data_IF_849193895728
#
_entry.id   IF_849193895728
#
_cell.length_a   1.000
_cell.length_b   1.000
_cell.length_c   1.000
_cell.angle_alpha   90.00
_cell.angle_beta   90.00
_cell.angle_gamma   90.00
#
_symmetry.space_group_name_H-M   'P 1'
#
loop_
_entity.id
_entity.type
_entity.pdbx_description
1 polymer ?
#
# COMPACT_ATOMS: atom_id res chain seq x y z
N UNK A 1 32.83 3.51 24.07
CA UNK A 1 31.43 3.61 23.66
C UNK A 1 31.45 2.95 22.13
N UNK A 2 31.01 1.79 21.75
CA UNK A 2 30.51 1.46 20.80
C UNK A 2 29.25 1.69 20.40
N UNK A 3 29.24 2.23 19.21
CA UNK A 3 28.00 2.49 18.53
C UNK A 3 27.56 1.42 17.57
N UNK A 4 26.55 0.79 18.25
CA UNK A 4 25.90 0.15 17.17
C UNK A 4 25.03 0.83 15.94
N UNK A 5 25.56 0.01 14.77
CA UNK A 5 24.36 0.60 13.88
C UNK A 5 23.12 -0.03 13.53
N UNK A 6 22.36 0.62 13.54
CA UNK A 6 20.78 0.14 13.28
C UNK A 6 20.08 0.46 11.94
N UNK A 7 19.51 -0.12 11.62
CA UNK A 7 18.87 0.32 10.03
C UNK A 7 17.23 -0.30 10.39
N UNK A 8 15.95 0.67 10.03
CA UNK A 8 14.68 0.79 10.98
C UNK A 8 14.17 0.82 9.25
N UNK A 9 13.17 0.05 9.09
CA UNK A 9 12.01 -0.03 8.24
C UNK A 9 10.67 -0.08 8.50
N UNK A 10 9.71 0.18 7.45
CA UNK A 10 8.57 0.11 8.16
C UNK A 10 8.06 -0.23 6.57
N UNK A 11 7.39 -1.54 6.92
CA UNK A 11 6.35 -1.88 5.71
C UNK A 11 5.49 -2.72 6.08
N UNK A 12 3.96 -2.75 5.05
CA UNK A 12 2.95 -3.50 5.63
C UNK A 12 2.59 -3.28 7.12
N UNK A 13 2.45 -2.02 7.46
CA UNK A 13 2.36 -1.31 8.78
C UNK A 13 3.34 -2.33 9.87
N UNK A 14 3.78 -2.99 9.67
CA UNK A 14 5.46 -3.06 10.89
C UNK A 14 6.50 -2.26 10.94
N UNK A 15 7.13 -2.36 11.80
CA UNK A 15 8.34 -1.95 11.89
C UNK A 15 9.40 -3.14 11.92
N UNK A 16 10.25 -2.65 11.28
CA UNK A 16 11.83 -3.81 11.12
C UNK A 16 13.08 -3.14 11.56
N UNK A 17 13.57 -4.10 12.36
CA UNK A 17 14.67 -3.38 13.13
C UNK A 17 16.05 -4.00 12.68
N UNK A 18 16.97 -4.36 12.79
CA UNK A 18 18.01 -4.37 12.62
C UNK A 18 18.94 -3.97 14.09
N UNK A 19 19.14 -4.95 15.02
CA UNK A 19 19.77 -4.57 15.95
C UNK A 19 21.37 -5.44 15.79
N UNK A 20 22.40 -5.40 16.88
CA UNK A 20 23.33 -5.65 16.92
C UNK A 20 23.88 -6.01 18.11
N UNK A 21 24.22 -7.25 18.30
CA UNK A 21 24.69 -7.81 19.26
C UNK A 21 26.39 -7.10 19.78
N UNK A 22 26.39 -7.04 21.19
CA UNK A 22 27.75 -6.18 21.47
C UNK A 22 28.91 -6.55 21.33
N UNK A 23 29.91 -6.22 20.58
CA UNK A 23 31.28 -6.58 20.25
C UNK A 23 31.05 -7.24 19.33
N UNK A 24 30.28 -7.67 18.56
CA UNK A 24 30.26 -8.69 17.17
C UNK A 24 29.68 -7.13 16.26
N UNK A 25 30.58 -7.53 14.99
CA UNK A 25 29.62 -6.89 13.68
C UNK A 25 28.85 -7.63 13.32
N UNK A 26 28.10 -8.38 13.85
CA UNK A 26 26.15 -8.86 13.81
C UNK A 26 25.58 -8.12 14.34
N UNK A 27 23.88 -8.70 13.88
CA UNK A 27 23.19 -8.22 13.47
C UNK A 27 21.65 -9.36 13.55
N UNK A 28 20.49 -8.96 14.54
CA UNK A 28 19.44 -9.84 14.10
C UNK A 28 18.58 -8.75 13.60
N UNK A 29 17.07 -9.79 12.93
CA UNK A 29 16.35 -7.98 12.28
C UNK A 29 14.92 -9.14 13.53
N UNK A 30 14.30 -7.65 14.12
CA UNK A 30 13.02 -8.05 14.83
C UNK A 30 11.79 -7.32 13.97
N UNK A 31 10.86 -7.81 14.48
CA UNK A 31 9.16 -7.07 14.18
C UNK A 31 8.92 -6.30 15.58
N UNK A 32 8.78 -4.95 15.34
CA UNK A 32 7.87 -4.22 16.18
C UNK A 32 6.12 -4.08 15.92
N UNK A 33 5.46 -4.87 16.96
CA UNK A 33 4.10 -4.63 17.07
C UNK A 33 3.19 -3.63 17.85
N UNK A 34 3.70 -3.19 17.92
CA UNK A 34 3.38 -1.61 18.96
C UNK A 34 4.00 -2.11 20.46
N UNK A 35 4.11 -3.09 20.73
CA UNK A 35 4.46 -3.00 22.47
C UNK A 35 5.82 -4.43 22.67
N UNK A 36 6.64 -4.94 21.55
CA UNK A 36 7.35 -5.72 21.62
C UNK A 36 8.29 -6.06 20.80
N UNK A 37 9.48 -6.56 20.54
CA UNK A 37 10.48 -6.86 18.86
C UNK A 37 10.03 -8.32 19.71
N UNK A 38 9.65 -9.10 18.07
CA UNK A 38 10.03 -10.15 17.98
C UNK A 38 10.57 -10.60 16.61
N UNK A 39 11.69 -11.46 17.28
CA UNK A 39 12.81 -11.79 16.36
C UNK A 39 12.27 -12.81 15.43
N UNK A 40 12.76 -12.29 14.05
CA UNK A 40 12.50 -13.14 12.92
C UNK A 40 12.45 -14.63 12.75
N UNK A 41 13.77 -14.28 12.91
CA UNK A 41 14.08 -16.03 13.16
C UNK A 41 16.01 -16.18 14.25
N UNK A 42 15.34 -16.59 15.44
CA UNK A 42 16.52 -16.50 16.37
C UNK A 42 17.88 -17.09 16.13
N UNK A 43 18.09 -18.05 14.96
CA UNK A 43 19.03 -18.78 14.46
C UNK A 43 20.01 -18.31 13.76
N UNK A 44 19.43 -16.47 13.06
CA UNK A 44 20.29 -16.62 11.86
C UNK A 44 20.89 -14.92 12.58
N UNK A 45 22.23 -14.85 12.25
CA UNK A 45 23.36 -13.76 13.20
C UNK A 45 23.69 -13.30 11.68
N UNK A 46 23.25 -11.65 11.11
CA UNK A 46 23.31 -11.27 10.31
C UNK A 46 24.90 -10.18 10.47
N UNK A 47 26.22 -10.01 9.60
CA UNK A 47 27.09 -8.99 9.63
C UNK A 47 26.62 -7.84 9.48
N UNK A 48 26.46 -6.46 9.78
CA UNK A 48 25.76 -5.48 9.11
C UNK A 48 24.85 -5.45 8.12
N UNK A 49 23.42 -5.79 8.51
CA UNK A 49 22.64 -6.23 7.40
C UNK A 49 21.91 -4.70 7.13
N UNK A 50 21.39 -4.56 5.70
CA UNK A 50 20.80 -2.66 5.39
C UNK A 50 19.59 -4.28 5.20
N UNK A 51 18.50 -3.26 5.13
CA UNK A 51 16.89 -3.82 5.19
C UNK A 51 16.76 -2.56 4.07
N UNK A 52 16.05 -3.93 3.00
CA UNK A 52 15.33 -3.27 1.71
C UNK A 52 14.05 -3.82 1.43
N UNK A 53 13.13 -2.66 1.30
CA UNK A 53 11.75 -3.66 1.26
C UNK A 53 11.37 -3.92 -0.38
N UNK A 54 10.76 -4.76 -1.02
CA UNK A 54 9.81 -5.08 -2.29
C UNK A 54 8.95 -6.31 -1.87
N UNK A 55 7.80 -5.77 -2.66
CA UNK A 55 6.73 -6.35 -2.93
C UNK A 55 5.53 -7.00 -1.52
N UNK A 56 6.44 -8.40 -1.14
CA UNK A 56 6.14 -8.73 0.18
C UNK A 56 7.09 -9.52 0.62
N UNK A 57 8.23 -9.36 0.12
CA UNK A 57 9.88 -9.55 0.59
C UNK A 57 10.31 -8.52 1.56
N UNK A 58 11.48 -8.84 3.10
CA UNK A 58 12.66 -8.17 3.37
C UNK A 58 13.95 -8.75 2.33
N UNK A 59 14.72 -8.05 1.63
CA UNK A 59 15.71 -7.79 1.46
C UNK A 59 16.78 -7.67 2.34
N UNK A 60 17.62 -8.16 2.62
CA UNK A 60 18.44 -8.06 3.55
C UNK A 60 20.24 -8.31 2.67
N UNK A 61 20.66 -6.97 3.05
CA UNK A 61 22.10 -6.96 2.24
C UNK A 61 23.24 -7.47 3.42
N UNK A 62 23.82 -8.27 2.96
CA UNK A 62 25.17 -8.17 3.81
C UNK A 62 26.23 -7.99 3.12
N UNK A 63 26.98 -7.18 3.70
CA UNK A 63 28.87 -7.01 2.86
C UNK A 63 29.17 -8.70 3.39
N UNK A 64 29.54 -9.33 2.37
CA UNK A 64 30.78 -10.70 2.44
C UNK A 64 32.14 -9.49 2.97
N UNK A 65 32.81 -10.41 4.35
CA UNK A 65 33.69 -9.94 4.73
C UNK A 65 35.24 -9.67 4.29
N UNK A 66 34.86 -10.09 2.35
CA UNK A 66 36.23 -10.73 1.82
C UNK A 66 35.94 -9.01 0.85
N UNK A 67 37.10 -8.65 0.78
CA UNK A 67 37.36 -7.66 0.21
C UNK A 67 37.05 -7.27 -1.55
N UNK A 68 35.75 -7.94 -1.56
CA UNK A 68 35.44 -7.92 -3.07
C UNK A 68 34.35 -7.22 -3.72
N UNK A 69 33.69 -6.10 -2.86
CA UNK A 69 33.04 -5.31 -3.25
C UNK A 69 31.29 -6.30 -3.44
N UNK A 70 31.14 -7.37 -2.91
CA UNK A 70 29.88 -8.09 -3.06
C UNK A 70 29.10 -8.54 -2.09
N UNK A 71 27.83 -8.25 -1.93
CA UNK A 71 26.75 -8.50 -0.98
C UNK A 71 26.02 -9.26 -1.61
N UNK A 72 25.65 -10.20 -0.34
CA UNK A 72 24.96 -11.42 0.05
C UNK A 72 23.82 -10.79 0.01
N UNK A 73 22.55 -10.97 -0.88
CA UNK A 73 21.49 -10.99 -1.01
C UNK A 73 20.30 -12.04 0.37
N UNK A 74 19.82 -11.93 0.98
CA UNK A 74 19.02 -12.89 1.78
C UNK A 74 17.29 -12.33 0.92
N UNK A 75 16.31 -13.11 1.14
CA UNK A 75 15.24 -12.92 0.65
C UNK A 75 14.30 -13.78 2.08
N UNK A 76 13.44 -12.66 2.71
CA UNK A 76 12.13 -13.53 3.82
C UNK A 76 11.12 -12.86 2.89
N UNK A 77 10.58 -14.06 2.56
CA UNK A 77 8.93 -13.86 2.49
C UNK A 77 8.20 -13.40 3.75
N UNK A 78 7.59 -12.66 3.59
CA UNK A 78 6.75 -11.85 4.89
C UNK A 78 5.35 -12.49 4.90
N UNK A 79 5.15 -13.28 3.64
CA UNK A 79 3.50 -14.18 3.74
C UNK A 79 3.77 -15.52 3.94
N UNK A 80 5.00 -16.25 3.45
CA UNK A 80 5.07 -17.44 3.99
C UNK A 80 6.04 -17.75 5.12
N UNK A 81 6.66 -17.05 5.80
CA UNK A 81 7.82 -17.07 6.90
C UNK A 81 8.66 -17.74 6.20
N UNK A 82 9.28 -17.88 5.04
CA UNK A 82 10.20 -19.15 4.58
C UNK A 82 11.83 -17.47 3.79
N UNK A 83 13.06 -18.27 4.44
CA UNK A 83 14.01 -17.53 4.26
C UNK A 83 14.88 -17.85 2.89
N UNK A 84 14.68 -17.58 2.18
CA UNK A 84 15.58 -17.92 0.66
C UNK A 84 17.25 -17.38 0.47
N UNK A 85 18.27 -18.10 0.34
CA UNK A 85 19.45 -17.65 0.47
C UNK A 85 19.92 -17.53 -1.15
N UNK A 86 19.48 -16.09 -1.95
CA UNK A 86 19.73 -16.22 -3.18
C UNK A 86 20.15 -15.10 -3.43
N UNK A 87 21.60 -15.25 -4.66
CA UNK A 87 22.52 -14.57 -5.52
C UNK A 87 22.91 -13.51 -5.20
N UNK A 88 24.19 -12.94 -5.11
CA UNK A 88 24.90 -11.62 -5.09
C UNK A 88 24.72 -10.72 -5.71
N UNK A 89 24.60 -9.58 -5.15
CA UNK A 89 24.13 -8.23 -6.14
C UNK A 89 25.30 -6.92 -5.47
N UNK A 90 25.38 -6.22 -6.39
CA UNK A 90 26.26 -4.90 -6.26
C UNK A 90 25.74 -4.03 -5.41
N UNK A 91 26.73 -3.74 -4.42
CA UNK A 91 26.70 -2.71 -3.41
C UNK A 91 25.90 -1.29 -3.96
N UNK A 92 26.57 -0.15 -4.50
CA UNK A 92 26.06 0.61 -5.25
C UNK A 92 24.70 0.76 -5.16
N UNK A 93 24.00 -0.25 -6.31
CA UNK A 93 22.94 -0.66 -6.55
C UNK A 93 21.98 -0.59 -5.26
N UNK A 94 22.04 -1.22 -4.01
CA UNK A 94 21.22 -0.91 -3.29
C UNK A 94 21.70 0.03 -2.13
N UNK A 95 22.44 0.70 -2.25
CA UNK A 95 22.37 2.00 -1.92
C UNK A 95 21.99 3.25 -2.23
N UNK A 96 21.83 3.17 -3.68
CA UNK A 96 21.03 3.80 -3.84
C UNK A 96 19.46 4.08 -3.44
N UNK A 97 18.91 3.32 -2.90
CA UNK A 97 17.26 2.74 -2.40
C UNK A 97 16.75 2.55 -0.99
N UNK A 98 17.98 3.03 -0.03
CA UNK A 98 17.15 3.44 1.15
C UNK A 98 17.87 5.04 1.57
N UNK A 99 16.55 5.75 2.03
CA UNK A 99 16.49 6.79 2.79
C UNK A 99 15.24 6.55 3.49
N UNK A 100 15.51 7.46 4.98
CA UNK A 100 14.58 7.21 6.26
C UNK A 100 13.21 7.57 6.08
N UNK A 101 12.71 6.49 6.81
CA UNK A 101 11.56 6.32 7.20
C UNK A 101 10.30 7.13 7.93
N UNK A 102 9.04 7.81 7.77
CA UNK A 102 8.41 8.84 8.35
C UNK A 102 6.99 7.77 8.32
N UNK A 103 6.46 7.54 9.45
CA UNK A 103 4.97 6.81 9.87
C UNK A 103 4.06 7.68 10.84
N UNK A 104 3.17 7.73 10.39
CA UNK A 104 2.05 8.90 10.67
C UNK A 104 2.38 9.89 11.84
N UNK A 105 3.43 10.87 11.54
CA UNK A 105 3.83 12.01 12.26
C UNK A 105 4.74 11.58 12.79
N UNK A 106 5.59 10.36 13.40
CA UNK A 106 6.19 9.93 14.62
C UNK A 106 7.23 9.81 13.97
N UNK A 107 8.73 10.54 15.19
CA UNK A 107 10.00 9.27 14.46
C UNK A 107 10.31 8.78 15.62
N UNK A 108 10.59 7.69 15.35
CA UNK A 108 10.76 6.77 15.99
C UNK A 108 12.33 6.61 16.52
N UNK A 109 12.46 6.79 17.93
CA UNK A 109 14.24 6.94 17.99
C UNK A 109 14.18 5.27 19.17
N UNK A 110 15.88 4.59 18.86
CA UNK A 110 15.74 3.78 19.95
C UNK A 110 16.89 4.35 20.51
N UNK A 111 16.23 3.83 22.17
CA UNK A 111 17.35 4.58 23.22
C UNK A 111 17.66 3.29 23.85
N UNK A 112 19.22 2.60 23.98
CA UNK A 112 19.42 1.45 25.09
C UNK A 112 19.58 2.40 26.09
N UNK A 113 19.11 1.94 27.28
CA UNK A 113 19.86 2.15 28.73
C UNK A 113 20.11 1.31 28.94
N UNK A 114 21.68 1.02 29.32
CA UNK A 114 22.58 0.30 30.04
C UNK A 114 21.76 -0.07 31.51
N UNK A 115 21.03 -0.83 31.69
CA UNK A 115 21.09 -1.85 33.29
C UNK A 115 20.22 -2.69 33.37
N UNK A 116 19.22 -3.43 32.23
CA UNK A 116 17.96 -3.78 32.51
C UNK A 116 17.52 -4.40 31.37
N UNK A 117 18.06 -5.12 30.49
CA UNK A 117 17.76 -5.93 29.01
C UNK A 117 16.87 -5.48 28.14
N UNK A 118 15.70 -4.46 28.60
CA UNK A 118 14.66 -4.45 28.04
C UNK A 118 15.38 -2.65 26.82
N UNK A 119 14.84 -2.92 25.21
CA UNK A 119 15.16 -1.59 24.63
C UNK A 119 13.79 -1.19 24.60
N UNK A 120 13.76 -0.24 25.00
CA UNK A 120 12.79 0.82 24.77
C UNK A 120 13.10 1.57 23.93
N UNK A 121 11.63 1.38 23.04
CA UNK A 121 11.27 1.83 21.59
C UNK A 121 10.82 3.14 21.86
N UNK A 122 11.03 4.50 21.97
CA UNK A 122 10.70 5.91 22.12
C UNK A 122 9.60 6.58 20.68
N UNK A 123 8.57 6.31 20.67
CA UNK A 123 7.93 6.87 20.28
C UNK A 123 7.91 8.83 20.40
N UNK A 124 8.36 9.47 19.96
CA UNK A 124 8.28 11.18 19.87
C UNK A 124 7.54 11.57 18.96
N UNK A 125 6.20 12.38 18.90
CA UNK A 125 5.57 13.32 18.34
C UNK A 125 6.86 14.20 17.74
N UNK A 126 6.95 14.92 16.44
CA UNK A 126 7.26 15.65 16.26
C UNK A 126 6.84 16.93 16.55
N UNK A 127 7.66 17.72 17.52
CA UNK A 127 7.42 19.06 17.37
C UNK A 127 8.62 20.05 16.72
N UNK A 128 8.89 20.78 16.34
CA UNK A 128 10.19 21.44 15.31
C UNK A 128 10.90 21.88 16.59
N UNK A 129 11.83 21.42 16.54
CA UNK A 129 12.63 23.04 17.28
C UNK A 129 13.65 23.50 16.60
N UNK A 130 13.56 25.12 17.12
CA UNK A 130 14.51 26.13 15.83
C UNK A 130 15.94 26.66 16.21
N UNK A 131 16.74 26.89 15.36
CA UNK A 131 18.15 27.37 15.65
C UNK A 131 18.18 28.57 16.31
N UNK A 132 18.63 28.53 17.71
CA UNK A 132 18.91 29.45 18.74
C UNK A 132 19.23 30.86 18.38
N UNK A 133 19.65 30.80 16.99
CA UNK A 133 20.42 32.60 16.44
C UNK A 133 19.89 32.98 15.36
N UNK A 134 18.78 32.43 14.89
CA UNK A 134 18.15 33.13 13.36
C UNK A 134 17.00 34.29 14.05
N UNK A 135 17.13 35.31 13.48
CA UNK A 135 16.49 36.44 13.62
C UNK A 135 14.69 36.19 13.48
N UNK A 136 14.49 36.73 14.67
CA UNK A 136 12.76 36.58 15.48
C UNK A 136 11.98 36.68 13.81
N UNK A 137 11.53 35.53 12.88
CA UNK A 137 10.65 35.82 12.01
C UNK A 137 9.51 34.61 12.32
N UNK A 138 8.71 34.36 12.85
CA UNK A 138 8.01 32.69 12.93
C UNK A 138 8.27 31.68 11.55
N UNK A 139 8.68 30.54 11.29
CA UNK A 139 8.34 30.27 10.40
C UNK A 139 6.91 29.37 10.27
N UNK A 140 6.06 30.21 9.62
CA UNK A 140 4.99 29.61 9.59
C UNK A 140 4.35 27.56 9.43
N UNK A 141 4.13 27.05 9.69
CA UNK A 141 3.67 25.39 9.25
C UNK A 141 3.91 25.32 8.29
N UNK A 142 4.55 24.24 7.75
CA UNK A 142 4.91 23.99 6.39
C UNK A 142 3.57 23.43 5.83
N UNK A 143 3.23 24.51 4.70
CA UNK A 143 1.30 23.78 4.22
C UNK A 143 1.97 22.41 3.72
N UNK A 144 0.36 21.95 4.48
CA UNK A 144 0.22 20.15 4.03
C UNK A 144 -0.06 20.21 2.95
N UNK A 145 1.26 19.08 2.27
CA UNK A 145 0.94 19.62 0.42
C UNK A 145 -0.39 19.17 -0.21
N UNK A 146 -0.93 20.80 -0.84
CA UNK A 146 -2.08 20.60 -1.10
C UNK A 146 -2.54 19.75 -2.65
N UNK A 147 -3.43 19.22 -2.54
CA UNK A 147 -3.81 18.64 -3.99
C UNK A 147 -3.47 19.43 -5.45
N UNK A 148 -2.44 19.61 -6.48
CA UNK A 148 -2.85 20.69 -7.31
C UNK A 148 -3.84 20.82 -8.34
N UNK A 149 -4.88 20.17 -8.08
CA UNK A 149 -5.91 20.03 -8.47
C UNK A 149 -7.29 20.87 -8.01
N UNK A 150 -7.66 22.07 -9.48
CA UNK A 150 -8.61 23.36 -9.35
C UNK A 150 -9.46 23.04 -9.15
N UNK A 151 -10.06 21.68 -9.63
CA UNK A 151 -11.50 21.13 -9.58
C UNK A 151 -11.60 20.15 -8.19
N UNK A 152 -10.72 20.27 -7.55
CA UNK A 152 -11.18 19.42 -6.31
C UNK A 152 -11.22 20.39 -4.62
N UNK A 153 -12.12 20.87 -4.27
CA UNK A 153 -11.97 21.80 -3.27
C UNK A 153 -11.69 21.01 -1.51
N UNK A 154 -11.14 21.92 -0.74
CA UNK A 154 -11.13 21.14 0.15
C UNK A 154 -12.70 21.05 1.79
N UNK A 155 -13.56 21.56 1.02
CA UNK A 155 -14.91 21.41 1.15
C UNK A 155 -15.15 20.13 1.05
N UNK A 156 -15.09 19.35 -0.14
CA UNK A 156 -15.53 18.37 -0.91
C UNK A 156 -15.42 17.06 -0.28
N UNK A 157 -16.41 16.64 -0.22
CA UNK A 157 -16.67 15.18 0.57
C UNK A 157 -15.50 14.09 0.14
N UNK A 158 -15.43 14.34 -1.18
CA UNK A 158 -14.07 13.33 -1.71
C UNK A 158 -12.85 13.59 -1.60
N UNK A 159 -12.60 14.84 -0.95
CA UNK A 159 -10.83 16.04 -1.30
C UNK A 159 -10.28 14.76 -0.32
N UNK A 160 -10.54 14.32 1.08
CA UNK A 160 -9.61 13.29 1.68
C UNK A 160 -9.11 12.01 0.97
N UNK A 161 -10.52 11.13 0.21
CA UNK A 161 -10.08 10.06 -0.34
C UNK A 161 -9.25 10.45 -1.29
N UNK A 162 -9.21 11.43 -2.39
CA UNK A 162 -8.40 11.78 -3.76
C UNK A 162 -6.99 12.30 -3.20
N UNK A 163 -6.82 13.01 -2.23
CA UNK A 163 -5.39 13.55 -1.43
C UNK A 163 -5.41 12.15 -1.06
N UNK A 164 -5.70 11.23 -0.39
CA UNK A 164 -4.75 9.83 0.04
C UNK A 164 -4.15 8.92 -1.17
N UNK A 165 -5.37 9.06 -2.26
CA UNK A 165 -4.81 8.08 -3.18
C UNK A 165 -3.92 8.73 -4.32
N UNK A 166 -4.13 10.32 -3.87
CA UNK A 166 -2.86 10.94 -5.03
C UNK A 166 -1.83 10.84 -4.50
N UNK A 167 -1.44 11.21 -3.23
CA UNK A 167 -0.07 11.08 -2.52
C UNK A 167 0.48 10.03 -2.67
N UNK A 168 -0.72 8.64 -2.39
CA UNK A 168 0.25 7.34 -2.66
C UNK A 168 0.49 6.99 -3.89
N UNK A 169 0.29 7.73 -4.96
CA UNK A 169 0.08 8.03 -6.76
C UNK A 169 -0.25 6.44 -6.66
N UNK A 170 -1.55 6.43 -5.95
CA UNK A 170 -2.49 5.44 -7.06
C UNK A 170 -3.32 5.69 -8.01
N UNK A 171 -3.30 6.84 -7.73
CA UNK A 171 -4.65 7.52 -8.97
C UNK A 171 -3.56 8.89 -9.23
N UNK A 172 -4.39 9.29 -10.68
CA UNK A 172 -3.31 10.32 -10.65
C UNK A 172 -4.34 11.79 -11.51
N UNK A 173 -4.32 12.82 -11.84
CA UNK A 173 -4.86 13.61 -12.42
C UNK A 173 -5.29 13.24 -13.76
N UNK A 174 -6.36 14.01 -14.11
CA UNK A 174 -6.57 13.59 -16.05
C UNK A 174 -5.68 14.63 -16.33
N UNK A 175 -4.94 15.89 -15.95
CA UNK A 175 -3.82 16.85 -16.34
C UNK A 175 -2.97 16.77 -15.16
N UNK A 176 -2.02 17.89 -15.31
CA UNK A 176 -1.32 18.30 -14.07
C UNK A 176 -1.91 18.95 -13.02
N UNK A 177 -2.88 20.01 -13.38
CA UNK A 177 -3.67 20.68 -12.58
C UNK A 177 -5.38 20.58 -12.35
N UNK A 178 -6.08 19.05 -13.19
CA UNK A 178 -7.49 18.46 -13.05
C UNK A 178 -7.49 17.14 -12.86
N UNK A 179 -8.49 17.21 -11.68
CA UNK A 179 -8.63 15.61 -11.42
C UNK A 179 -9.37 14.97 -12.53
N UNK A 180 -10.61 15.64 -12.86
CA UNK A 180 -12.13 15.14 -13.40
C UNK A 180 -12.74 14.34 -12.81
N UNK A 181 -13.18 15.00 -11.02
CA UNK A 181 -14.19 14.14 -10.36
C UNK A 181 -14.63 13.39 -10.94
N UNK A 182 -15.78 13.88 -11.86
CA UNK A 182 -17.24 13.56 -11.96
C UNK A 182 -17.43 12.83 -13.34
N UNK A 183 -15.75 12.62 -13.95
CA UNK A 183 -15.62 11.43 -15.15
C UNK A 183 -15.89 10.22 -14.48
N UNK A 184 -16.98 9.52 -15.56
CA UNK A 184 -16.50 8.15 -15.30
C UNK A 184 -15.53 7.26 -15.03
N UNK A 185 -15.78 6.51 -14.59
CA UNK A 185 -14.28 5.22 -13.97
C UNK A 185 -14.72 4.67 -15.41
N UNK A 186 -13.62 4.40 -15.65
CA UNK A 186 -13.72 3.12 -16.92
C UNK A 186 -13.08 1.71 -15.94
N UNK A 187 -13.38 0.36 -16.14
CA UNK A 187 -12.63 -0.98 -15.85
C UNK A 187 -11.05 -0.75 -15.65
N UNK A 188 -10.86 -0.55 -16.87
CA UNK A 188 -9.05 -0.40 -17.55
C UNK A 188 -8.62 0.88 -16.43
N UNK A 189 -9.43 2.02 -15.55
CA UNK A 189 -8.43 2.60 -14.62
C UNK A 189 -8.40 2.02 -13.25
N UNK A 190 -9.89 1.46 -13.13
CA UNK A 190 -9.77 0.74 -11.65
C UNK A 190 -8.71 -0.67 -11.62
N UNK A 191 -8.70 -1.01 -12.56
CA UNK A 191 -6.73 -2.15 -12.12
C UNK A 191 -5.86 -1.49 -12.52
N UNK A 192 -6.20 -0.14 -13.05
CA UNK A 192 -4.31 0.31 -13.11
C UNK A 192 -4.31 0.76 -11.83
N UNK A 193 -5.06 1.52 -11.13
CA UNK A 193 -5.20 1.84 -9.39
C UNK A 193 -5.01 0.67 -8.57
N UNK A 194 -5.45 -0.22 -8.61
CA UNK A 194 -5.23 -1.56 -7.97
C UNK A 194 -3.39 -2.43 -8.37
N UNK A 195 -3.24 -2.11 -9.81
CA UNK A 195 -1.83 -2.71 -10.12
C UNK A 195 -0.84 -1.47 -9.46
N UNK A 196 -0.81 -0.34 -9.81
CA UNK A 196 -0.40 1.12 -8.63
C UNK A 196 -0.24 0.60 -7.26
N UNK A 197 -1.39 -0.20 -6.62
CA UNK A 197 -1.24 -0.07 -5.10
C UNK A 197 -0.39 -1.26 -5.08
N UNK A 198 -0.43 -2.43 -5.61
CA UNK A 198 0.71 -3.33 -5.90
C UNK A 198 2.53 -2.90 -5.92
N UNK A 199 2.37 -1.77 -6.23
CA UNK A 199 3.81 -1.37 -6.74
C UNK A 199 4.03 -1.63 -7.81
N UNK A 200 3.18 -1.87 -8.98
CA UNK A 200 2.92 -2.42 -10.30
C UNK A 200 3.79 -3.78 -11.04
N UNK A 201 3.90 -4.65 -10.58
CA UNK A 201 4.13 -6.25 -10.48
C UNK A 201 3.97 -6.69 -12.32
N UNK A 202 4.83 -6.82 -12.68
CA UNK A 202 5.46 -7.50 -14.10
C UNK A 202 4.44 -8.79 -14.04
N UNK A 203 3.92 -9.24 -15.19
CA UNK A 203 3.67 -10.41 -15.48
C UNK A 203 4.06 -11.37 -17.14
N UNK A 204 4.45 -12.62 -16.72
CA UNK A 204 4.97 -12.80 -18.36
C UNK A 204 3.90 -12.91 -18.89
N UNK A 205 4.27 -13.51 -20.42
CA UNK A 205 2.87 -13.54 -21.32
C UNK A 205 1.83 -12.57 -21.59
N UNK A 206 0.79 -12.68 -22.90
CA UNK A 206 -0.31 -11.87 -23.44
C UNK A 206 -1.13 -12.04 -22.59
N UNK A 207 -1.89 -11.01 -22.61
CA UNK A 207 -3.28 -10.66 -22.10
C UNK A 207 -4.02 -12.21 -22.85
N UNK A 208 -5.05 -12.61 -22.16
CA UNK A 208 -5.86 -13.21 -22.32
C UNK A 208 -7.62 -12.91 -22.98
N UNK A 209 -7.57 -11.48 -22.95
CA UNK A 209 -8.75 -10.75 -23.55
C UNK A 209 -8.34 -10.39 -25.06
N UNK A 210 -8.91 -10.42 -25.54
CA UNK A 210 -8.67 -10.05 -27.56
C UNK A 210 -9.02 -9.04 -27.35
N UNK A 211 -9.62 -7.75 -26.41
CA UNK A 211 -9.61 -6.44 -26.75
C UNK A 211 -8.39 -5.85 -25.54
N UNK A 212 -7.20 -6.49 -25.32
CA UNK A 212 -6.80 -5.72 -24.55
C UNK A 212 -5.00 -6.70 -25.21
N UNK A 213 -4.67 -6.29 -26.21
CA UNK A 213 -3.34 -6.77 -26.85
C UNK A 213 -2.43 -5.80 -26.98
N UNK A 214 -2.93 -4.26 -27.59
CA UNK A 214 -2.21 -3.57 -27.47
C UNK A 214 -1.27 -3.04 -26.45
N UNK A 215 0.47 -3.55 -26.35
CA UNK A 215 1.02 -3.63 -24.77
C UNK A 215 1.60 -2.01 -24.56
N UNK A 216 0.92 -1.08 -25.46
CA UNK A 216 1.50 0.55 -25.16
C UNK A 216 0.01 0.94 -24.53
N UNK A 217 -0.85 0.38 -24.28
CA UNK A 217 -2.04 0.96 -23.54
C UNK A 217 -1.99 1.09 -21.93
N UNK A 218 -2.01 1.77 -21.20
CA UNK A 218 -1.60 2.39 -19.96
C UNK A 218 -2.29 1.13 -19.18
N UNK A 219 -3.36 0.56 -19.58
CA UNK A 219 -4.07 -0.23 -18.83
C UNK A 219 -3.12 -1.78 -18.95
N UNK A 220 -2.42 -2.23 -19.83
CA UNK A 220 -2.26 -3.69 -20.34
C UNK A 220 -1.81 -4.67 -19.43
N UNK A 221 -0.84 -4.15 -18.73
CA UNK A 221 0.28 -4.48 -17.84
C UNK A 221 -0.89 -5.08 -16.07
N UNK A 222 -1.66 -3.76 -16.42
CA UNK A 222 -2.42 -3.93 -14.74
C UNK A 222 -3.68 -5.11 -15.37
N UNK A 223 -4.33 -5.36 -16.30
CA UNK A 223 -5.18 -6.06 -17.18
C UNK A 223 -4.61 -7.33 -17.00
N UNK A 224 -3.33 -7.89 -17.28
CA UNK A 224 -2.85 -8.99 -17.47
C UNK A 224 -2.44 -9.74 -16.02
N UNK A 225 -1.95 -8.64 -15.10
CA UNK A 225 -1.94 -8.99 -13.73
C UNK A 225 -2.75 -9.10 -12.94
N UNK A 226 -4.02 -8.13 -13.05
CA UNK A 226 -4.91 -8.58 -12.13
C UNK A 226 -5.78 -10.24 -12.45
N UNK A 227 -5.73 -10.54 -13.75
CA UNK A 227 -6.35 -11.34 -14.22
C UNK A 227 -5.74 -12.84 -14.30
N UNK A 228 -4.44 -12.56 -14.03
CA UNK A 228 -3.68 -13.58 -13.50
C UNK A 228 -3.85 -14.12 -11.98
N UNK A 229 -4.47 -13.10 -10.96
CA UNK A 229 -4.06 -13.40 -9.90
C UNK A 229 -5.80 -13.15 -9.53
N UNK A 230 -6.70 -13.62 -10.41
CA UNK A 230 -8.11 -13.97 -10.21
C UNK A 230 -8.88 -12.33 -9.62
N UNK A 231 -8.02 -11.07 -9.79
CA UNK A 231 -8.79 -10.07 -9.55
C UNK A 231 -10.03 -9.87 -10.27
N UNK A 232 -9.76 -10.08 -11.50
CA UNK A 232 -10.74 -9.92 -12.91
C UNK A 232 -10.73 -11.10 -14.19
N UNK A 233 -12.29 -11.64 -13.92
CA UNK A 233 -12.64 -12.17 -15.29
C UNK A 233 -13.02 -12.10 -16.61
N UNK A 234 -13.23 -10.68 -16.84
CA UNK A 234 -13.80 -10.33 -17.92
C UNK A 234 -15.27 -10.31 -17.84
N UNK A 235 -15.96 -10.11 -19.17
CA UNK A 235 -17.30 -10.37 -19.51
C UNK A 235 -17.40 -11.59 -19.94
N UNK A 236 -18.43 -12.54 -20.44
CA UNK A 236 -19.08 -13.89 -21.23
C UNK A 236 -18.76 -13.71 -21.74
N UNK A 237 -18.61 -12.68 -23.35
CA UNK A 237 -18.04 -12.93 -24.24
C UNK A 237 -16.73 -13.10 -24.36
N UNK A 238 -16.08 -13.31 -23.24
CA UNK A 238 -14.47 -13.43 -23.50
C UNK A 238 -13.82 -11.63 -23.61
N UNK A 239 -14.36 -10.84 -23.38
CA UNK A 239 -13.65 -9.75 -23.38
C UNK A 239 -13.15 -9.05 -21.74
N UNK A 240 -12.47 -8.02 -22.06
CA UNK A 240 -12.16 -7.12 -20.45
C UNK A 240 -13.46 -6.12 -20.53
N UNK A 241 -13.15 -5.52 -21.50
CA UNK A 241 -14.24 -4.08 -21.58
C UNK A 241 -13.14 -2.74 -20.84
N UNK A 242 -11.93 -2.29 -21.16
CA UNK A 242 -10.85 -1.48 -20.90
C UNK A 242 -11.51 -0.07 -20.84
N UNK A 243 -12.36 0.25 -21.64
CA UNK A 243 -12.99 1.38 -21.70
C UNK A 243 -14.24 1.69 -21.64
N UNK A 244 -14.90 0.71 -20.66
CA UNK A 244 -16.36 0.36 -20.65
C UNK A 244 -16.59 1.63 -18.99
N UNK A 245 -17.31 2.09 -19.08
CA UNK A 245 -17.58 2.65 -17.76
C UNK A 245 -17.63 2.03 -16.63
N UNK A 246 -17.50 1.73 -15.46
CA UNK A 246 -17.00 0.42 -14.50
C UNK A 246 -18.58 1.09 -13.47
N UNK A 247 -20.09 -0.01 -13.70
CA UNK A 247 -20.78 0.36 -12.59
C UNK A 247 -20.23 0.05 -10.79
N UNK A 248 -21.15 0.29 -10.49
CA UNK A 248 -21.04 0.20 -8.63
C UNK A 248 -20.87 -1.28 -8.59
N UNK A 249 -21.62 -2.15 -8.45
CA UNK A 249 -21.50 -3.44 -8.68
C UNK A 249 -20.46 -4.09 -9.31
N UNK A 250 -20.20 -3.77 -10.41
CA UNK A 250 -18.80 -4.03 -10.36
C UNK A 250 -17.72 -3.75 -10.04
N UNK A 251 -17.00 -2.64 -9.75
CA UNK A 251 -16.36 -2.07 -8.34
C UNK A 251 -16.42 -3.07 -7.28
N UNK A 252 -17.58 -3.32 -6.78
CA UNK A 252 -17.63 -4.11 -5.43
C UNK A 252 -17.44 -5.38 -5.31
N UNK A 253 -17.32 -6.12 -6.63
CA UNK A 253 -17.08 -7.25 -7.31
C UNK A 253 -15.48 -7.41 -7.68
N UNK A 254 -14.95 -6.07 -8.18
CA UNK A 254 -13.23 -6.28 -8.32
C UNK A 254 -12.50 -6.18 -7.03
N UNK A 255 -12.97 -5.06 -6.37
CA UNK A 255 -13.08 -5.17 -4.75
C UNK A 255 -12.90 -6.27 -3.72
N UNK A 256 -13.55 -7.13 -3.96
CA UNK A 256 -13.68 -8.20 -3.26
C UNK A 256 -12.86 -8.97 -3.14
N UNK A 257 -12.26 -9.19 -4.85
CA UNK A 257 -11.49 -10.25 -5.34
C UNK A 257 -10.04 -9.78 -4.97
N UNK A 258 -10.16 -8.62 -4.99
CA UNK A 258 -8.86 -7.74 -5.08
C UNK A 258 -8.35 -8.20 -3.35
N UNK A 259 -9.58 -7.38 -2.20
CA UNK A 259 -9.74 -8.05 -0.73
C UNK A 259 -8.85 -9.67 -0.70
N UNK A 260 -9.33 -10.52 -1.11
CA UNK A 260 -8.99 -11.96 -1.37
C UNK A 260 -7.60 -12.44 -1.63
N UNK A 261 -7.28 -11.44 -3.11
CA UNK A 261 -6.39 -12.00 -3.64
C UNK A 261 -4.90 -11.15 -2.05
N UNK A 262 -5.68 -10.10 -1.82
CA UNK A 262 -4.37 -9.70 -0.48
C UNK A 262 -4.68 -10.62 0.55
N UNK A 263 -5.42 -11.66 0.86
CA UNK A 263 -5.55 -12.41 2.61
C UNK A 263 -6.46 -11.61 3.49
N UNK A 264 -7.17 -10.44 3.11
CA UNK A 264 -7.57 -9.48 3.79
C UNK A 264 -9.09 -9.48 3.63
N UNK A 265 -9.97 -10.29 3.31
CA UNK A 265 -11.09 -10.97 2.82
C UNK A 265 -11.77 -10.88 4.13
N UNK A 266 -12.96 -10.27 4.72
CA UNK A 266 -13.49 -10.76 5.86
C UNK A 266 -14.90 -11.27 5.31
N UNK A 267 -15.44 -12.30 5.54
CA UNK A 267 -16.94 -12.67 5.13
C UNK A 267 -18.24 -11.99 6.37
N UNK A 268 -18.85 -11.08 5.63
CA UNK A 268 -19.89 -10.30 6.37
C UNK A 268 -21.01 -10.69 6.06
N UNK A 269 -22.09 -10.11 6.44
CA UNK A 269 -23.52 -10.37 6.28
C UNK A 269 -24.03 -8.93 5.92
N UNK A 270 -24.54 -8.17 5.52
CA UNK A 270 -24.95 -6.81 4.88
C UNK A 270 -26.28 -6.63 5.46
N UNK A 271 -26.82 -5.97 5.47
CA UNK A 271 -28.11 -5.30 5.92
C UNK A 271 -28.45 -4.28 5.39
N UNK A 272 -29.07 -5.01 3.96
CA UNK A 272 -29.75 -4.32 2.92
C UNK A 272 -31.12 -3.59 3.47
N UNK A 273 -31.51 -3.77 4.41
CA UNK A 273 -33.39 -3.32 4.63
C UNK A 273 -33.59 -2.03 4.44
N UNK A 274 -32.65 -1.21 4.65
CA UNK A 274 -32.70 0.34 4.26
C UNK A 274 -32.33 0.66 2.98
N UNK A 275 -31.94 0.02 2.09
CA UNK A 275 -31.35 0.00 0.31
C UNK A 275 -32.97 -0.41 -0.29
N UNK A 276 -33.44 0.54 -0.80
CA UNK A 276 -34.50 0.80 -1.29
C UNK A 276 -34.52 -0.05 -2.75
N UNK A 277 -33.75 -0.34 -3.45
CA UNK A 277 -32.49 -0.09 -4.33
C UNK A 277 -31.84 -1.26 -4.42
N UNK A 278 -31.84 -2.42 -3.51
CA UNK A 278 -31.15 -3.60 -3.23
C UNK A 278 -31.21 -4.73 -4.08
N UNK A 279 -32.95 -4.45 -4.50
CA UNK A 279 -33.37 -5.90 -5.81
C UNK A 279 -32.99 -5.16 -6.85
N UNK A 280 -32.18 -4.40 -7.46
CA UNK A 280 -31.29 -4.48 -8.48
C UNK A 280 -29.85 -4.72 -9.04
N UNK A 281 -29.52 -5.21 -7.57
CA UNK A 281 -28.13 -5.75 -7.48
C UNK A 281 -28.26 -6.82 -8.24
N UNK A 282 -27.57 -7.30 -8.99
CA UNK A 282 -27.12 -8.41 -10.42
C UNK A 282 -26.78 -9.74 -9.03
N UNK A 283 -27.53 -10.82 -9.86
CA UNK A 283 -27.06 -12.14 -9.59
C UNK A 283 -25.50 -12.68 -9.19
N UNK A 284 -24.54 -11.64 -10.35
CA UNK A 284 -23.36 -12.42 -10.00
C UNK A 284 -22.88 -11.65 -9.02
N UNK A 285 -23.54 -10.03 -8.49
CA UNK A 285 -22.79 -9.17 -7.67
C UNK A 285 -23.14 -9.47 -6.37
N UNK A 286 -24.19 -9.92 -5.93
CA UNK A 286 -24.64 -10.22 -4.64
C UNK A 286 -23.49 -10.32 -3.79
N UNK A 287 -22.97 -11.56 -3.70
CA UNK A 287 -21.70 -11.40 -3.33
C UNK A 287 -20.89 -10.33 -2.70
N UNK A 288 -19.89 -9.70 -4.02
CA UNK A 288 -19.43 -8.61 -3.75
C UNK A 288 -20.02 -7.74 -3.36
N UNK A 289 -21.31 -7.03 -3.45
CA UNK A 289 -22.28 -6.26 -2.70
C UNK A 289 -22.23 -6.75 -1.34
N UNK A 290 -22.70 -7.86 -1.03
CA UNK A 290 -22.64 -7.67 0.63
C UNK A 290 -21.53 -8.22 1.20
N UNK A 291 -20.52 -8.00 0.40
CA UNK A 291 -18.96 -7.74 1.34
C UNK A 291 -18.82 -6.02 1.24
N UNK A 292 -19.30 -5.54 0.21
CA UNK A 292 -18.70 -4.10 0.21
C UNK A 292 -20.02 -3.15 1.37
N UNK A 293 -20.92 -3.59 1.27
CA UNK A 293 -22.05 -3.35 2.67
C UNK A 293 -21.62 -3.47 3.92
N UNK A 294 -20.89 -4.79 3.72
CA UNK A 294 -21.19 -5.51 5.06
C UNK A 294 -19.83 -4.75 5.93
N UNK A 295 -18.71 -4.37 4.61
CA UNK A 295 -17.61 -4.17 5.38
C UNK A 295 -17.73 -2.07 5.51
N UNK A 296 -18.47 -1.58 4.89
CA UNK A 296 -18.86 -0.56 4.98
C UNK A 296 -17.69 0.16 3.66
N UNK A 297 -17.32 -0.46 2.83
CA UNK A 297 -16.55 -0.11 1.63
C UNK A 297 -17.64 0.93 0.57
N UNK A 298 -18.60 0.26 0.29
CA UNK A 298 -20.07 1.09 0.23
C UNK A 298 -20.87 1.15 1.40
N UNK A 299 -20.79 2.52 1.27
CA UNK A 299 -22.19 2.81 2.39
C UNK A 299 -23.51 3.75 2.06
N UNK A 300 -23.71 3.48 0.22
CA UNK A 300 -24.70 3.73 -0.54
C UNK A 300 -24.38 5.71 -1.13
N UNK A 301 -25.10 5.81 -1.99
CA UNK A 301 -24.84 7.31 -2.52
C UNK A 301 -25.86 8.06 -2.09
N UNK A 302 -26.88 7.75 -1.43
CA UNK A 302 -27.34 8.03 -0.07
C UNK A 302 -27.73 7.49 1.53
N UNK A 303 -28.16 7.94 2.26
CA UNK A 303 -28.90 6.95 3.18
C UNK A 303 -29.80 5.59 2.75
N UNK A 304 -30.55 5.71 1.46
CA UNK A 304 -31.49 4.71 1.61
C UNK A 304 -31.11 4.40 -0.31
N UNK A 305 -30.38 4.65 -0.90
CA UNK A 305 -29.95 4.24 -2.40
C UNK A 305 -28.41 4.28 -2.33
N UNK A 306 -28.06 2.73 -2.81
CA UNK A 306 -27.07 2.08 -3.79
C UNK A 306 -26.62 2.41 -5.08
N UNK A 307 -27.46 2.43 -6.00
CA UNK A 307 -27.55 2.75 -7.06
C UNK A 307 -26.58 1.67 -7.95
N UNK A 308 -26.90 0.14 -7.92
CA UNK A 308 -25.29 -0.72 -8.00
C UNK A 308 -25.39 -0.96 -9.19
N UNK A 309 -26.39 -0.86 -10.31
CA UNK A 309 -26.07 -0.76 -11.85
C UNK A 309 -25.61 0.74 -12.26
N UNK A 310 -25.33 1.68 -11.43
CA UNK A 310 -24.98 3.21 -11.99
C UNK A 310 -23.77 2.94 -11.58
N UNK A 311 -23.33 3.55 -13.09
CA UNK A 311 -21.40 3.89 -13.49
C UNK A 311 -21.13 4.91 -12.06
N UNK A 312 -20.14 4.26 -11.52
CA UNK A 312 -18.87 5.53 -10.82
C UNK A 312 -18.28 6.15 -11.39
N UNK A 313 -17.93 7.63 -10.66
CA UNK A 313 -17.02 8.33 -10.91
C UNK A 313 -15.71 8.09 -10.46
N UNK A 314 -14.90 8.77 -10.76
CA UNK A 314 -13.72 9.13 -10.38
C UNK A 314 -13.44 9.16 -8.94
N UNK A 315 -13.96 10.34 -8.20
CA UNK A 315 -13.94 10.48 -7.29
C UNK A 315 -14.73 9.74 -6.41
N UNK A 316 -15.83 8.76 -6.39
CA UNK A 316 -16.95 7.84 -6.24
C UNK A 316 -15.77 6.51 -5.92
N UNK A 317 -14.84 6.29 -6.68
CA UNK A 317 -14.07 5.44 -6.72
C UNK A 317 -12.91 5.31 -5.57
N UNK A 318 -12.24 6.31 -5.41
CA UNK A 318 -11.55 7.39 -5.13
C UNK A 318 -12.04 6.57 -3.43
N UNK A 319 -13.19 7.68 -3.19
CA UNK A 319 -13.37 7.08 -1.87
C UNK A 319 -14.38 5.79 -1.27
N UNK A 320 -14.67 4.53 -2.41
CA UNK A 320 -14.27 3.57 -2.64
C UNK A 320 -13.53 2.47 -2.00
N UNK A 321 -12.08 2.92 -2.26
CA UNK A 321 -10.91 2.35 -2.78
C UNK A 321 -10.33 2.77 -1.10
N UNK A 322 -10.18 4.05 -0.63
CA UNK A 322 -10.06 4.53 0.37
C UNK A 322 -10.44 4.04 1.22
N UNK A 323 -11.85 4.28 1.49
CA UNK A 323 -12.96 3.14 2.72
C UNK A 323 -12.40 1.90 2.89
N UNK A 324 -11.90 0.71 1.45
CA UNK A 324 -10.88 -0.31 1.51
C UNK A 324 -10.43 -0.57 2.55
N UNK A 325 -9.19 0.49 2.54
CA UNK A 325 -8.23 0.96 3.38
C UNK A 325 -8.75 1.36 5.11
N UNK A 326 -8.87 1.80 4.81
CA UNK A 326 -9.92 2.06 6.31
C UNK A 326 -10.47 0.98 6.69
N UNK A 327 -11.19 0.25 6.45
CA UNK A 327 -11.85 -1.08 7.11
C UNK A 327 -10.66 -1.97 7.24
N UNK A 328 -9.50 -1.88 6.93
CA UNK A 328 -8.49 -3.23 6.83
C UNK A 328 -7.82 -2.38 8.70
N UNK A 329 -8.19 -0.87 9.06
CA UNK A 329 -7.75 -0.41 10.14
C UNK A 329 -8.03 -0.85 11.44
N UNK A 330 -9.40 -1.23 10.76
CA UNK A 330 -10.95 -1.26 11.83
C UNK A 330 -11.16 -2.53 12.38
N UNK A 331 -10.46 -3.71 11.78
CA UNK A 331 -10.27 -5.05 11.93
C UNK A 331 -8.96 -5.78 12.79
#
# INVERSE_FOLDING_TARGET
MSSGSYDIKSFNNKIYISLGKENTQKAMIYIYDGDTLKPINSNIELSFPKIVTAQNCIYVLMNTSDDSAKAKLYKFDTLNNIFDEKSTIDIDTAISKAKAVTLDNYIYTIISKKTDEKIIVKKKQYKSEENPNKPNTDPLPEPEKELPFTDVKKSDWSYKAIKYMYNNKYISGTTSTTFSPKMKLTRGMLVTILHNMEGKPNVSGKSKFPDVQNTNEYYYSAVKWASKNNIVNGYNNGKFGPNDPITREQLAVMLNQYSIYKGTYQKTNADFSKFSDSNKISDFAKWGMNWAVGTGVITGTTEKTLIPQGTASREEAAAMIYKYFLSLKNS
#
